data_IF_031293546778
#
_entry.id   IF_031293546778
#
_cell.length_a   1.000
_cell.length_b   1.000
_cell.length_c   1.000
_cell.angle_alpha   90.00
_cell.angle_beta   90.00
_cell.angle_gamma   90.00
#
_symmetry.space_group_name_H-M   'P 1'
#
loop_
_entity.id
_entity.type
_entity.pdbx_description
1 polymer ?
#
# COMPACT_ATOMS: atom_id res chain seq x y z
N UNK A 1 14.11 -2.25 -18.37
CA UNK A 1 13.31 -1.49 -17.04
C UNK A 1 13.26 -3.01 -16.51
N UNK A 2 14.19 -3.40 -15.21
CA UNK A 2 14.23 -4.08 -13.94
C UNK A 2 12.93 -4.09 -13.39
N UNK A 3 12.52 -2.77 -13.10
CA UNK A 3 11.46 -2.47 -12.41
C UNK A 3 9.97 -3.20 -13.17
N UNK A 4 9.85 -3.46 -14.73
CA UNK A 4 8.52 -4.50 -14.82
C UNK A 4 8.66 -5.15 -14.38
N UNK A 5 10.04 -6.12 -14.51
CA UNK A 5 10.07 -7.81 -14.10
C UNK A 5 9.98 -7.93 -12.56
N UNK A 6 10.64 -7.01 -12.01
CA UNK A 6 10.53 -7.16 -10.51
C UNK A 6 9.25 -6.57 -9.95
N UNK A 7 8.27 -6.03 -10.66
CA UNK A 7 6.91 -5.73 -9.80
C UNK A 7 6.29 -6.49 -9.11
N UNK A 8 6.16 -6.46 -8.07
CA UNK A 8 4.55 -6.74 -6.90
C UNK A 8 3.68 -6.77 -8.16
N UNK A 9 2.49 -8.59 -8.09
CA UNK A 9 1.35 -8.80 -8.72
C UNK A 9 0.48 -7.73 -7.94
N UNK A 10 0.36 -7.13 -6.94
CA UNK A 10 -0.60 -6.48 -6.41
C UNK A 10 -0.43 -4.83 -7.02
N UNK A 11 0.99 -4.30 -7.39
CA UNK A 11 1.04 -3.07 -8.30
C UNK A 11 1.02 -3.67 -9.47
N UNK A 12 0.58 -4.49 -10.22
CA UNK A 12 0.52 -4.84 -11.55
C UNK A 12 -1.07 -5.13 -11.77
N UNK A 13 -1.79 -5.43 -10.87
CA UNK A 13 -3.26 -5.22 -10.71
C UNK A 13 -3.86 -3.94 -10.63
N UNK A 14 -2.93 -2.63 -10.33
CA UNK A 14 -3.58 -1.74 -10.02
C UNK A 14 -3.38 -0.53 -11.15
N UNK A 15 -3.90 0.64 -10.96
CA UNK A 15 -3.86 1.38 -12.67
C UNK A 15 -2.78 1.83 -12.68
N UNK A 16 -2.97 2.30 -14.16
CA UNK A 16 -1.08 3.09 -14.96
C UNK A 16 -0.42 3.30 -13.79
N UNK A 17 -0.76 4.48 -13.14
CA UNK A 17 -0.41 5.84 -12.40
C UNK A 17 0.07 4.87 -11.12
N UNK A 18 -0.09 4.03 -10.84
CA UNK A 18 0.34 3.17 -9.46
C UNK A 18 1.78 2.23 -9.96
N UNK A 19 0.86 2.11 -11.04
CA UNK A 19 2.22 1.06 -11.92
C UNK A 19 3.71 1.77 -12.70
N UNK A 20 3.45 3.26 -13.31
CA UNK A 20 4.22 4.11 -13.06
C UNK A 20 5.40 4.97 -12.08
N UNK A 21 4.27 5.18 -11.31
CA UNK A 21 5.29 5.29 -10.35
C UNK A 21 5.75 4.07 -9.32
N UNK A 22 5.56 2.95 -9.34
CA UNK A 22 6.71 1.99 -8.65
C UNK A 22 7.68 1.91 -9.41
N UNK A 23 7.36 1.41 -10.80
CA UNK A 23 8.80 1.71 -11.96
C UNK A 23 9.50 2.35 -11.77
N UNK A 24 9.08 3.89 -12.41
CA UNK A 24 10.49 4.59 -12.22
C UNK A 24 10.91 4.93 -10.29
N UNK A 25 10.28 5.05 -9.60
CA UNK A 25 10.83 4.98 -8.52
C UNK A 25 11.77 3.65 -8.16
N UNK A 26 11.32 2.52 -8.71
CA UNK A 26 11.98 1.54 -8.22
C UNK A 26 13.44 1.52 -9.15
N UNK A 27 13.25 1.94 -10.61
CA UNK A 27 14.83 1.73 -11.43
C UNK A 27 15.79 2.68 -11.34
N UNK A 28 15.12 4.16 -10.35
CA UNK A 28 15.90 4.90 -9.58
C UNK A 28 16.71 4.73 -8.67
N UNK A 29 15.75 3.91 -8.13
CA UNK A 29 16.48 3.14 -6.39
C UNK A 29 17.76 2.59 -6.73
N UNK A 30 17.68 1.74 -7.99
CA UNK A 30 18.60 0.90 -8.27
C UNK A 30 19.36 1.06 -8.74
N UNK A 31 19.48 2.59 -9.88
CA UNK A 31 20.71 2.84 -10.25
C UNK A 31 21.19 4.20 -9.20
N UNK A 32 20.64 4.16 -7.87
CA UNK A 32 21.18 5.24 -7.02
C UNK A 32 22.30 3.90 -6.24
N UNK A 33 21.13 2.66 -5.51
CA UNK A 33 21.97 1.40 -4.27
C UNK A 33 22.58 0.53 -5.24
N UNK A 34 22.29 0.07 -6.26
CA UNK A 34 23.24 -0.89 -6.95
C UNK A 34 22.76 -2.32 -6.18
N UNK A 35 22.01 -2.36 -5.55
CA UNK A 35 22.01 -3.56 -4.74
C UNK A 35 21.23 -4.64 -5.58
N UNK A 36 20.71 -5.85 -4.91
CA UNK A 36 20.13 -7.05 -5.44
C UNK A 36 18.31 -6.75 -5.56
N UNK A 37 17.31 -5.72 -5.09
CA UNK A 37 16.34 -4.29 -5.45
C UNK A 37 15.99 -4.48 -4.29
N UNK A 38 16.16 -5.10 -3.04
CA UNK A 38 15.63 -5.05 -1.61
C UNK A 38 15.48 -3.91 -1.28
N UNK A 39 16.43 -2.84 -1.25
CA UNK A 39 16.08 -1.37 -1.44
C UNK A 39 15.40 -0.36 -2.22
N UNK A 40 15.47 -0.81 -3.51
CA UNK A 40 14.77 -0.19 -4.31
C UNK A 40 12.91 -0.78 -4.32
N UNK A 41 12.78 -2.07 -3.92
CA UNK A 41 11.19 -2.15 -3.65
C UNK A 41 10.70 -1.54 -2.35
N UNK A 42 11.43 -1.26 -1.40
CA UNK A 42 10.96 -0.51 -0.23
C UNK A 42 11.01 1.03 -0.36
N UNK A 43 11.81 1.66 -1.43
CA UNK A 43 11.29 2.97 -1.62
C UNK A 43 10.28 2.77 -2.91
N UNK A 44 10.15 2.39 -3.35
CA UNK A 44 9.08 2.06 -4.46
C UNK A 44 8.14 2.29 -3.46
N UNK A 45 7.82 1.34 -2.69
CA UNK A 45 6.24 0.97 -1.83
C UNK A 45 6.30 2.36 -1.34
N UNK A 46 7.17 3.36 -0.93
CA UNK A 46 7.39 4.20 0.14
C UNK A 46 6.82 5.56 -0.63
N UNK A 47 7.20 5.41 -1.85
CA UNK A 47 6.60 6.52 -3.02
C UNK A 47 5.28 6.42 -3.36
N UNK A 48 4.56 4.72 -3.56
CA UNK A 48 3.73 4.14 -3.90
C UNK A 48 2.49 4.70 -2.54
N UNK A 49 2.86 4.50 -1.76
CA UNK A 49 2.09 4.55 -0.61
C UNK A 49 1.76 6.29 -0.04
N UNK A 50 3.13 7.10 -0.66
CA UNK A 50 2.57 8.87 -0.75
C UNK A 50 1.57 9.30 -1.10
N UNK A 51 0.87 8.65 -2.42
CA UNK A 51 -0.28 8.87 -3.40
C UNK A 51 -0.59 7.96 -3.79
N UNK A 52 -1.07 6.48 -3.27
CA UNK A 52 -1.80 5.60 -3.18
C UNK A 52 -2.08 4.77 -2.23
N UNK A 53 -3.35 4.13 -1.92
CA UNK A 53 -3.16 3.15 -0.87
C UNK A 53 -3.98 1.76 -1.37
N UNK A 54 -4.01 0.68 -0.98
CA UNK A 54 -4.11 -0.78 -1.19
C UNK A 54 -5.73 -0.22 -0.55
N UNK A 55 -6.09 -1.41 -1.43
CA UNK A 55 -7.65 -1.62 -1.45
C UNK A 55 -7.80 -3.68 -2.34
N UNK A 56 -7.97 -3.71 -1.58
CA UNK A 56 -7.89 -5.11 -1.88
C UNK A 56 -6.60 -5.73 -2.43
N UNK A 57 -6.59 -6.29 -3.45
CA UNK A 57 -5.43 -6.52 -4.13
C UNK A 57 -4.53 -5.84 -4.81
N UNK A 58 -4.88 -4.55 -4.83
CA UNK A 58 -4.64 -3.48 -5.86
C UNK A 58 -4.24 -2.12 -5.12
N UNK A 59 -3.57 -1.24 -5.42
CA UNK A 59 -3.13 0.18 -5.19
C UNK A 59 -4.44 1.16 -5.38
N UNK A 60 -5.10 2.09 -5.10
CA UNK A 60 -5.73 2.83 -6.13
C UNK A 60 -5.59 4.53 -5.24
N UNK A 61 -5.58 5.67 -6.01
CA UNK A 61 -5.10 6.60 -5.69
C UNK A 61 -6.21 6.66 -4.63
N UNK A 62 -5.15 7.79 -3.37
CA UNK A 62 -5.98 8.26 -2.01
C UNK A 62 -5.97 9.97 -2.48
N UNK A 63 -6.98 10.13 -1.33
CA UNK A 63 -7.28 11.41 -1.47
C UNK A 63 -6.69 12.67 -1.44
N UNK A 64 -5.42 12.48 -0.76
CA UNK A 64 -4.27 13.35 -0.52
C UNK A 64 -2.88 12.34 -0.70
N UNK A 65 -1.80 13.88 -0.61
CA UNK A 65 -0.43 13.33 -0.69
C UNK A 65 0.29 13.04 0.92
N UNK A 66 0.46 12.22 0.87
CA UNK A 66 1.90 11.98 2.63
C UNK A 66 1.93 11.12 2.87
N UNK A 67 2.25 10.78 4.22
CA UNK A 67 2.57 9.05 4.98
C UNK A 67 1.32 8.89 5.19
N UNK A 68 1.19 7.34 4.92
CA UNK A 68 -0.06 6.55 5.29
C UNK A 68 -0.30 5.77 6.60
N UNK A 69 0.78 5.80 7.64
CA UNK A 69 0.89 5.43 8.64
C UNK A 69 1.93 5.83 9.48
N UNK A 70 2.02 5.62 10.81
CA UNK A 70 3.05 6.25 11.87
C UNK A 70 4.63 5.95 11.36
N UNK A 71 4.98 4.78 10.59
CA UNK A 71 5.72 4.20 10.49
C UNK A 71 6.37 5.17 9.18
N UNK A 72 5.56 5.34 8.10
CA UNK A 72 5.82 5.95 6.93
C UNK A 72 5.96 7.50 7.34
N UNK A 73 5.58 7.71 8.62
CA UNK A 73 6.11 9.77 9.41
C UNK A 73 7.22 9.58 9.70
N UNK A 74 8.21 8.44 9.87
CA UNK A 74 8.89 8.50 10.59
C UNK A 74 10.31 8.47 10.46
N UNK A 75 11.43 8.77 10.92
CA UNK A 75 12.89 8.75 10.44
C UNK A 75 13.35 7.30 9.96
N UNK A 76 12.22 6.27 8.72
CA UNK A 76 12.86 5.08 8.63
C UNK A 76 12.92 4.23 9.36
N UNK A 77 14.22 3.08 8.85
CA UNK A 77 13.73 1.75 9.78
C UNK A 77 14.22 1.83 11.07
N UNK A 78 14.48 2.62 11.74
CA UNK A 78 14.93 3.01 13.39
C UNK A 78 13.91 2.83 14.07
N UNK A 79 12.33 2.49 13.74
CA UNK A 79 11.46 2.48 14.76
C UNK A 79 10.30 0.83 14.67
N UNK A 80 10.33 1.17 15.97
CA UNK A 80 9.22 -0.17 15.97
C UNK A 80 8.04 -0.10 16.03
N UNK A 81 7.54 0.89 14.95
CA UNK A 81 5.93 1.04 14.92
C UNK A 81 5.17 0.11 13.70
N UNK A 82 3.97 0.28 13.86
CA UNK A 82 3.29 -0.52 13.63
C UNK A 82 2.68 -0.59 12.06
N UNK A 83 2.60 -0.79 11.17
CA UNK A 83 2.49 -0.82 9.54
C UNK A 83 1.09 -0.85 9.47
N UNK A 84 0.51 -0.19 8.46
CA UNK A 84 -0.82 -0.31 8.10
C UNK A 84 -1.25 -1.24 6.85
N UNK A 85 -0.02 -2.07 6.26
CA UNK A 85 0.07 -2.53 5.21
C UNK A 85 -0.51 -1.97 3.79
N UNK A 86 -0.37 -1.34 3.68
CA UNK A 86 -0.16 0.26 2.85
C UNK A 86 -2.49 0.91 2.69
N UNK A 87 -2.77 0.72 3.80
CA UNK A 87 -4.01 1.28 4.35
C UNK A 87 -3.38 2.71 4.88
N UNK A 88 -4.11 3.61 4.35
CA UNK A 88 -4.29 4.92 4.99
C UNK A 88 -4.99 5.10 6.34
N UNK A 89 -3.86 4.44 7.00
CA UNK A 89 -3.90 5.03 8.54
C UNK A 89 -4.60 6.49 9.48
N UNK A 90 -4.13 7.05 8.39
CA UNK A 90 -4.22 8.71 8.69
C UNK A 90 -5.57 9.10 7.84
N UNK A 91 -6.01 8.78 7.34
CA UNK A 91 -7.54 9.10 6.66
C UNK A 91 -8.63 9.64 7.60
N UNK A 92 -9.62 9.73 7.25
CA UNK A 92 -10.39 10.73 8.10
C UNK A 92 -11.43 8.65 8.29
N UNK A 93 -12.36 8.95 9.49
CA UNK A 93 -12.95 7.89 9.48
C UNK A 93 -14.12 7.69 8.22
N UNK A 94 -14.54 8.45 7.93
CA UNK A 94 -15.32 8.65 6.55
C UNK A 94 -14.57 8.04 5.35
N UNK A 95 -13.69 8.08 4.75
CA UNK A 95 -12.66 7.48 3.88
C UNK A 95 -12.32 6.27 4.45
N UNK A 96 -11.84 5.46 5.42
CA UNK A 96 -11.89 4.18 5.76
C UNK A 96 -13.60 3.48 5.59
N UNK A 97 -14.37 4.32 6.03
CA UNK A 97 -15.80 3.14 5.99
C UNK A 97 -16.34 3.16 4.39
N UNK A 98 -15.57 3.80 3.55
CA UNK A 98 -16.21 3.68 2.20
C UNK A 98 -15.14 2.76 1.64
N UNK A 99 -13.39 2.85 2.10
CA UNK A 99 -12.72 1.87 1.39
C UNK A 99 -13.11 0.42 2.36
N UNK A 100 -13.81 0.32 3.04
CA UNK A 100 -14.27 -0.63 3.87
C UNK A 100 -15.65 -1.29 3.58
N UNK A 101 -16.57 -0.20 2.94
CA UNK A 101 -17.58 -0.40 1.96
C UNK A 101 -17.03 -1.01 0.65
N UNK A 102 -15.93 -0.59 0.05
CA UNK A 102 -15.53 -0.94 -1.23
C UNK A 102 -14.80 -2.68 -1.34
N UNK A 103 -14.82 -2.96 0.42
CA UNK A 103 -14.63 -4.34 0.46
C UNK A 103 -15.14 -5.31 1.23
N UNK A 104 -16.40 -4.62 0.95
CA UNK A 104 -17.79 -5.51 1.44
C UNK A 104 -17.31 -5.87 3.31
N UNK A 105 -16.70 -4.93 4.31
CA UNK A 105 -16.72 -5.80 5.43
C UNK A 105 -17.52 -4.88 6.45
N UNK A 106 -18.34 -6.77 7.00
CA UNK A 106 -19.42 -6.50 7.76
C UNK A 106 -19.02 -6.02 8.84
N UNK A 107 -20.12 -4.89 9.50
CA UNK A 107 -20.11 -4.00 10.74
C UNK A 107 -19.45 -2.66 10.37
N UNK A 108 -18.68 -2.47 9.49
CA UNK A 108 -17.94 -1.35 9.44
C UNK A 108 -18.20 0.06 10.10
N UNK A 109 -19.84 0.12 9.99
CA UNK A 109 -20.84 1.33 10.70
C UNK A 109 -20.47 1.40 11.83
N UNK A 110 -20.66 0.36 12.61
CA UNK A 110 -19.93 0.12 14.38
C UNK A 110 -18.56 0.09 15.02
N UNK A 111 -17.94 0.50 14.31
CA UNK A 111 -15.88 0.30 13.97
C UNK A 111 -15.85 1.70 14.60
N UNK A 112 -14.77 1.93 15.00
CA UNK A 112 -14.01 2.82 15.63
C UNK A 112 -13.09 2.73 13.79
N UNK A 113 -12.12 4.16 14.37
CA UNK A 113 -11.08 4.15 13.28
C UNK A 113 -9.61 3.39 13.21
N UNK A 114 -9.28 2.99 14.34
CA UNK A 114 -8.46 1.97 14.40
C UNK A 114 -8.90 0.24 14.17
N UNK A 115 -10.45 -0.06 14.68
CA UNK A 115 -10.65 -1.23 14.17
C UNK A 115 -11.14 -1.32 12.52
N UNK A 116 -11.62 0.06 11.86
CA UNK A 116 -11.79 -0.29 10.64
C UNK A 116 -9.95 -0.28 9.71
N UNK A 117 -9.58 0.57 10.10
CA UNK A 117 -7.49 0.43 9.62
C UNK A 117 -7.14 -1.28 9.81
N UNK A 118 -7.54 -1.90 10.66
CA UNK A 118 -7.36 -3.05 10.79
C UNK A 118 -7.99 -4.06 9.78
N UNK A 119 -9.70 -4.25 9.99
CA UNK A 119 -10.51 -4.71 9.21
C UNK A 119 -9.56 -4.70 7.87
N UNK A 120 -9.74 -3.05 6.93
CA UNK A 120 -9.12 -3.16 5.49
C UNK A 120 -7.69 -4.13 5.66
N UNK A 121 -6.82 -3.76 6.56
CA UNK A 121 -5.93 -4.35 6.50
C UNK A 121 -6.10 -5.68 6.50
N UNK A 122 -6.59 -6.66 7.54
CA UNK A 122 -7.12 -8.08 7.22
C UNK A 122 -7.86 -8.28 5.57
N UNK A 123 -8.58 -7.73 5.38
CA UNK A 123 -9.30 -7.61 4.14
C UNK A 123 -8.33 -7.82 3.01
N UNK A 124 -7.15 -6.83 2.44
CA UNK A 124 -6.48 -6.55 2.05
C UNK A 124 -5.28 -7.93 1.59
N UNK A 125 -5.02 -8.49 2.87
CA UNK A 125 -4.50 -9.38 3.07
C UNK A 125 -5.03 -10.59 2.33
N UNK A 126 -6.35 -11.02 2.89
CA UNK A 126 -6.81 -11.87 2.16
C UNK A 126 -7.70 -12.13 0.56
N UNK A 127 -7.34 -11.10 0.14
CA UNK A 127 -7.55 -10.94 -1.46
C UNK A 127 -6.47 -11.28 -2.21
N UNK A 128 -5.21 -10.18 -1.75
CA UNK A 128 -4.01 -10.74 -2.26
C UNK A 128 -3.53 -12.32 -1.76
N UNK A 129 -3.91 -12.85 -0.71
CA UNK A 129 -3.41 -14.09 -0.82
C UNK A 129 -4.38 -14.95 -1.71
N UNK A 130 -5.82 -15.25 -2.14
CA UNK A 130 -6.81 -15.37 -2.33
C UNK A 130 -6.19 -14.78 -4.21
N UNK A 131 -5.58 -13.80 -4.29
CA UNK A 131 -5.14 -13.90 -5.95
C UNK A 131 -3.99 -14.62 -6.32
N UNK A 132 -2.99 -14.99 -5.33
CA UNK A 132 -1.83 -15.11 -5.20
C UNK A 132 -2.10 -17.19 -5.15
N UNK A 133 -3.27 -17.89 -4.82
CA UNK A 133 -3.26 -18.97 -4.76
C UNK A 133 -4.34 -19.54 -5.58
N UNK A 134 -4.72 -18.42 -6.67
CA UNK A 134 -5.41 -18.59 -8.14
C UNK A 134 -4.11 -19.07 -9.23
N UNK A 135 -3.21 -19.49 -8.53
CA UNK A 135 -2.19 -19.55 -9.96
C UNK A 135 -1.91 -21.11 -9.98
#
# INVERSE_FOLDING_TARGET
MPGKDAMPSTVERSDDKAKRTWVETYDSAMETYGDEGGRARRVAFAALKHTHEKVGDHWEPKGRKGPSDKQASGPGRRTNRETAGGVDANASKSHLMDVAKKLDIRGRSSMKKDELVDAIKKANNRKTEKSRGKK
#
